data_IF_416184980499
#
_entry.id   IF_416184980499
#
_cell.length_a   1.000
_cell.length_b   1.000
_cell.length_c   1.000
_cell.angle_alpha   90.00
_cell.angle_beta   90.00
_cell.angle_gamma   90.00
#
_symmetry.space_group_name_H-M   'P 1'
#
loop_
_entity.id
_entity.type
_entity.pdbx_description
1 polymer ?
#
# COMPACT_ATOMS: atom_id res chain seq x y z
N UNK A 1 31.06 30.73 8.97
CA UNK A 1 30.01 30.09 8.79
C UNK A 1 30.02 29.13 7.08
N UNK A 2 30.25 27.85 6.70
CA UNK A 2 30.55 27.58 5.77
C UNK A 2 29.70 27.62 4.63
N UNK A 3 29.55 28.04 3.56
CA UNK A 3 28.81 28.63 2.49
C UNK A 3 28.58 27.39 1.72
N UNK A 4 27.78 26.60 1.48
CA UNK A 4 27.53 25.24 0.36
C UNK A 4 27.43 26.50 -1.09
N UNK A 5 28.16 25.40 -1.88
CA UNK A 5 28.16 25.99 -2.92
C UNK A 5 26.80 25.59 -3.62
N UNK A 6 26.15 26.82 -4.43
CA UNK A 6 24.87 26.57 -4.97
C UNK A 6 24.84 25.38 -6.00
N UNK A 7 25.33 24.92 -6.58
CA UNK A 7 25.32 23.02 -7.42
C UNK A 7 25.40 22.49 -6.46
N UNK A 8 25.67 22.19 -5.26
CA UNK A 8 25.79 21.54 -4.73
C UNK A 8 24.19 21.19 -4.12
N UNK A 9 23.87 22.50 -3.37
CA UNK A 9 22.03 22.48 -3.13
C UNK A 9 21.47 22.32 -4.53
N UNK A 10 21.83 22.08 -5.65
CA UNK A 10 20.99 22.00 -7.06
C UNK A 10 20.99 20.30 -7.60
N UNK A 11 22.28 19.95 -6.92
CA UNK A 11 22.47 18.37 -6.96
C UNK A 11 21.53 17.49 -5.92
N UNK A 12 21.34 17.93 -5.02
CA UNK A 12 20.54 17.52 -3.72
C UNK A 12 18.83 17.64 -3.49
N UNK A 13 18.73 18.91 -4.65
CA UNK A 13 17.10 19.07 -5.51
C UNK A 13 16.95 17.87 -6.00
N UNK A 14 17.79 17.62 -7.12
CA UNK A 14 17.58 16.42 -8.32
C UNK A 14 17.24 15.10 -7.42
N UNK A 15 17.38 14.55 -6.31
CA UNK A 15 17.52 13.40 -5.95
C UNK A 15 15.74 13.46 -4.86
N UNK A 16 14.66 14.41 -4.95
CA UNK A 16 13.56 14.60 -4.55
C UNK A 16 12.26 13.84 -5.61
N UNK A 17 12.95 12.30 -5.73
CA UNK A 17 11.96 11.66 -6.69
C UNK A 17 10.45 11.82 -5.78
N UNK A 18 9.71 11.96 -7.02
CA UNK A 18 8.00 11.54 -5.84
C UNK A 18 8.17 10.25 -6.05
N UNK A 19 8.17 9.47 -5.26
CA UNK A 19 7.86 8.01 -5.15
C UNK A 19 6.52 7.64 -5.09
N UNK A 20 5.77 6.97 -5.01
CA UNK A 20 4.43 6.47 -4.49
C UNK A 20 5.26 5.11 -3.77
N UNK A 21 4.75 5.20 -2.45
CA UNK A 21 5.51 3.81 -1.74
C UNK A 21 4.69 3.49 -0.52
N UNK A 22 4.22 2.59 -0.32
CA UNK A 22 3.80 2.08 0.39
C UNK A 22 4.47 1.27 1.25
N UNK A 23 4.57 1.35 3.03
CA UNK A 23 5.19 0.36 3.81
C UNK A 23 4.46 -0.14 4.63
N UNK A 24 4.13 -1.56 4.84
CA UNK A 24 3.35 -1.92 5.85
C UNK A 24 4.33 -2.48 6.64
N UNK A 25 4.38 -2.58 7.72
CA UNK A 25 5.20 -3.00 9.05
C UNK A 25 3.87 -3.71 9.75
N UNK A 26 4.42 -5.42 9.75
CA UNK A 26 2.86 -6.41 10.35
C UNK A 26 3.48 -7.39 11.49
N UNK A 27 3.52 -6.94 12.78
CA UNK A 27 4.00 -8.12 13.73
C UNK A 27 3.69 -8.32 14.47
N UNK A 28 3.31 -9.90 14.61
CA UNK A 28 2.78 -11.20 15.17
C UNK A 28 3.33 -11.14 16.36
N UNK A 29 2.88 -11.48 17.53
CA UNK A 29 3.00 -12.21 18.79
C UNK A 29 2.50 -13.39 18.96
N UNK A 30 3.07 -13.81 19.68
CA UNK A 30 3.31 -14.88 20.29
C UNK A 30 1.79 -16.12 20.73
N UNK A 31 1.33 -14.94 21.21
CA UNK A 31 -0.05 -14.74 21.53
C UNK A 31 -1.31 -14.78 20.29
N UNK A 32 -0.41 -14.71 18.85
CA UNK A 32 -1.37 -14.24 18.15
C UNK A 32 -1.91 -13.01 17.83
N UNK A 33 -2.08 -12.17 18.64
CA UNK A 33 -2.43 -10.50 18.79
C UNK A 33 -1.12 -9.95 18.02
N UNK A 34 -1.64 -8.84 17.95
CA UNK A 34 -0.37 -7.89 17.24
C UNK A 34 -0.63 -6.56 16.84
N UNK A 35 0.19 -6.30 15.78
CA UNK A 35 -0.30 -4.52 15.29
C UNK A 35 0.50 -4.33 14.08
N UNK A 36 -0.07 -3.51 13.23
CA UNK A 36 0.39 -2.93 11.89
C UNK A 36 0.50 -1.65 11.56
N UNK A 37 1.79 -1.19 10.89
CA UNK A 37 1.76 0.23 10.64
C UNK A 37 1.59 0.07 9.00
N UNK A 38 1.05 1.21 9.01
CA UNK A 38 1.29 1.41 7.43
C UNK A 38 1.28 3.26 6.88
N UNK A 39 2.20 3.10 6.26
CA UNK A 39 2.79 4.58 5.46
C UNK A 39 2.54 4.42 4.04
N UNK A 40 1.52 5.81 3.51
CA UNK A 40 1.84 5.74 2.37
C UNK A 40 2.04 7.22 2.07
N UNK A 41 3.00 7.07 1.22
CA UNK A 41 3.80 8.21 0.27
C UNK A 41 2.76 8.12 -1.42
N UNK A 42 2.00 9.64 -1.66
CA UNK A 42 1.69 9.31 -2.91
C UNK A 42 2.71 10.37 -3.59
N UNK A 43 3.11 10.25 -4.89
CA UNK A 43 3.77 11.57 -5.81
C UNK A 43 2.71 12.65 -5.85
N UNK A 44 3.57 13.87 -6.27
CA UNK A 44 2.99 14.68 -6.30
C UNK A 44 2.60 15.03 -7.72
N UNK A 45 2.69 14.20 -8.35
CA UNK A 45 2.07 13.66 -9.90
C UNK A 45 0.64 12.70 -9.86
N UNK A 46 0.42 11.83 -8.89
CA UNK A 46 -0.91 11.50 -8.45
C UNK A 46 -1.39 12.20 -7.73
N UNK A 47 -0.99 12.92 -6.59
CA UNK A 47 -1.81 13.99 -6.02
C UNK A 47 -2.69 15.02 -7.06
N UNK A 48 -2.02 15.50 -7.86
CA UNK A 48 -2.50 16.79 -8.89
C UNK A 48 -3.53 16.04 -9.69
N UNK A 49 -2.96 14.68 -10.14
CA UNK A 49 -3.83 14.11 -11.21
C UNK A 49 -5.21 13.74 -10.06
N UNK A 50 -5.02 13.19 -8.96
CA UNK A 50 -6.33 13.04 -8.20
C UNK A 50 -7.19 14.10 -7.95
N UNK A 51 -6.21 15.67 -7.83
CA UNK A 51 -6.86 16.29 -7.10
C UNK A 51 -8.09 17.29 -8.64
N UNK A 52 -7.50 16.90 -9.97
CA UNK A 52 -8.95 17.39 -11.03
C UNK A 52 -9.46 16.43 -11.18
N UNK A 53 -9.17 15.11 -11.10
CA UNK A 53 -10.49 14.08 -10.68
C UNK A 53 -11.70 14.45 -9.86
N UNK A 54 -10.66 14.87 -8.58
CA UNK A 54 -11.45 15.22 -7.73
C UNK A 54 -12.62 16.12 -7.87
N UNK A 55 -11.92 17.27 -8.67
CA UNK A 55 -13.02 18.12 -8.46
C UNK A 55 -14.29 18.37 -9.46
N UNK A 56 -14.71 17.41 -10.62
CA UNK A 56 -15.56 16.78 -10.79
C UNK A 56 -16.42 15.89 -10.02
N UNK A 57 -15.84 14.75 -8.88
CA UNK A 57 -16.76 14.26 -8.51
C UNK A 57 -17.16 14.58 -6.64
N UNK A 58 -16.02 15.22 -5.72
CA UNK A 58 -16.42 16.16 -4.45
C UNK A 58 -16.99 16.93 -4.80
N UNK A 59 -18.38 17.02 -4.50
CA UNK A 59 -18.84 18.86 -3.87
C UNK A 59 -17.96 19.81 -2.84
N UNK A 60 -17.53 20.95 -3.50
CA UNK A 60 -16.72 21.56 -2.71
C UNK A 60 -15.51 21.24 -2.23
N UNK A 61 -15.30 20.14 -3.05
CA UNK A 61 -13.39 20.24 -3.03
C UNK A 61 -12.68 21.17 -3.34
N UNK A 62 -11.36 21.91 -2.69
CA UNK A 62 -10.59 22.62 -3.09
C UNK A 62 -9.13 22.17 -3.74
N UNK A 63 -9.17 22.27 -4.54
CA UNK A 63 -7.90 21.68 -5.43
C UNK A 63 -6.52 22.26 -5.04
N UNK A 64 -6.82 23.67 -3.88
CA UNK A 64 -5.26 24.61 -3.33
C UNK A 64 -5.22 23.81 -2.20
N UNK A 65 -5.95 23.06 -1.65
CA UNK A 65 -5.86 22.25 -0.12
C UNK A 65 -6.63 20.91 -0.18
N UNK A 66 -6.22 20.11 -1.02
CA UNK A 66 -6.66 18.68 -1.50
C UNK A 66 -6.42 17.80 -0.05
N UNK A 67 -7.88 17.43 0.04
CA UNK A 67 -7.99 16.44 1.17
C UNK A 67 -8.18 14.81 0.49
N UNK A 68 -6.60 14.55 0.24
CA UNK A 68 -6.85 13.25 -0.43
C UNK A 68 -6.68 11.79 0.81
N UNK A 69 -6.75 12.28 1.96
CA UNK A 69 -6.87 11.27 2.72
C UNK A 69 -7.84 11.84 4.19
N UNK A 70 -9.01 11.07 3.78
CA UNK A 70 -10.41 11.27 4.97
C UNK A 70 -9.94 10.73 5.93
N UNK A 71 -9.44 11.36 7.15
CA UNK A 71 -9.09 10.57 8.32
C UNK A 71 -10.30 10.57 9.28
N UNK A 72 -11.34 11.19 8.98
CA UNK A 72 -12.64 11.28 10.03
C UNK A 72 -13.42 10.00 9.59
N UNK A 73 -13.52 9.90 7.89
CA UNK A 73 -14.47 8.93 7.52
C UNK A 73 -13.34 7.71 7.52
N UNK A 74 -12.32 7.45 7.76
CA UNK A 74 -11.21 5.95 7.73
C UNK A 74 -11.47 5.62 9.67
N UNK A 75 -11.60 6.53 10.36
CA UNK A 75 -11.18 6.39 11.51
C UNK A 75 -13.06 5.61 11.85
N UNK A 76 -14.23 6.77 11.36
CA UNK A 76 -15.52 5.92 11.40
C UNK A 76 -15.48 4.53 10.64
N UNK A 77 -14.95 4.48 9.47
CA UNK A 77 -14.95 3.28 8.91
C UNK A 77 -14.65 2.13 9.80
N UNK A 78 -13.52 2.19 9.94
CA UNK A 78 -12.57 1.02 10.89
C UNK A 78 -13.47 0.98 12.23
N UNK A 79 -14.22 1.81 13.05
CA UNK A 79 -14.80 1.78 14.23
C UNK A 79 -15.69 0.86 13.89
N UNK A 80 -16.21 0.07 13.17
CA UNK A 80 -17.34 -0.65 12.59
C UNK A 80 -16.29 -1.84 12.32
N UNK A 81 -14.94 -2.38 12.43
CA UNK A 81 -14.57 -3.78 12.14
C UNK A 81 -14.15 -4.31 13.65
N UNK A 82 -14.58 -5.48 14.00
CA UNK A 82 -14.35 -6.54 14.48
C UNK A 82 -13.25 -6.77 15.12
N UNK A 83 -12.35 -7.23 14.14
CA UNK A 83 -10.89 -8.00 13.89
C UNK A 83 -10.14 -6.99 13.91
N UNK A 84 -10.15 -5.69 13.63
CA UNK A 84 -8.83 -4.56 13.35
C UNK A 84 -9.18 -3.19 14.15
N UNK A 85 -8.25 -2.58 14.90
CA UNK A 85 -8.72 -1.68 15.55
C UNK A 85 -7.77 -0.43 15.05
N UNK A 86 -8.36 0.54 14.31
CA UNK A 86 -7.65 1.44 14.26
C UNK A 86 -6.91 2.35 15.24
N UNK A 87 -5.80 2.90 16.03
CA UNK A 87 -4.99 2.86 17.14
C UNK A 87 -4.66 4.61 16.53
N UNK A 88 -4.11 4.62 15.94
CA UNK A 88 -4.04 6.46 15.50
C UNK A 88 -3.58 5.83 13.91
N UNK A 89 -3.71 7.06 13.38
CA UNK A 89 -3.91 8.00 11.67
C UNK A 89 -3.69 9.22 11.89
N UNK A 90 -3.10 10.11 10.74
CA UNK A 90 -2.55 11.34 11.03
C UNK A 90 -1.80 11.25 9.02
N UNK A 91 -2.18 12.28 9.02
CA UNK A 91 -1.49 13.22 7.55
C UNK A 91 -0.54 14.06 7.37
N UNK A 92 0.85 13.62 7.83
CA UNK A 92 1.86 14.58 8.28
C UNK A 92 1.91 15.63 7.21
N UNK A 93 1.91 15.49 5.81
CA UNK A 93 1.90 16.00 4.65
C UNK A 93 0.58 15.31 3.70
N UNK A 94 0.23 16.61 2.97
CA UNK A 94 -1.00 16.17 2.38
C UNK A 94 -1.02 14.95 1.48
N UNK A 95 0.30 14.41 0.73
CA UNK A 95 0.81 13.35 -0.04
C UNK A 95 1.17 11.71 1.01
N UNK A 96 0.85 12.30 2.14
CA UNK A 96 1.03 11.37 3.19
C UNK A 96 -0.02 10.84 4.01
N UNK A 97 -0.03 9.93 4.39
CA UNK A 97 -0.97 8.65 5.45
C UNK A 97 -0.16 8.25 6.50
N UNK A 98 -0.23 8.29 7.64
CA UNK A 98 0.27 6.93 8.60
C UNK A 98 -1.14 6.78 9.31
N UNK A 99 -0.91 5.63 9.26
CA UNK A 99 -2.16 4.57 10.03
C UNK A 99 -1.08 3.34 11.35
N UNK A 100 -1.95 3.37 11.91
CA UNK A 100 -1.22 1.95 13.05
C UNK A 100 -2.73 1.29 13.63
N UNK A 101 -2.45 -0.07 13.66
CA UNK A 101 -3.83 -1.22 13.84
C UNK A 101 -3.15 -1.77 14.54
N UNK A 102 -3.94 -2.50 15.36
CA UNK A 102 -4.04 -3.71 16.47
C UNK A 102 -4.80 -4.44 16.34
N UNK A 103 -4.99 -6.11 16.70
CA UNK A 103 -5.57 -7.13 16.42
C UNK A 103 -5.54 -7.42 17.30
N UNK A 104 -6.20 -8.38 18.25
CA UNK A 104 -6.30 -9.28 18.92
C UNK A 104 -6.21 -10.53 18.81
N UNK A 105 -6.55 -11.27 17.45
CA UNK A 105 -6.33 -12.83 17.10
C UNK A 105 -5.99 -12.75 15.76
N UNK A 106 -4.74 -13.62 15.15
CA UNK A 106 -4.85 -13.64 13.56
C UNK A 106 -5.30 -14.07 12.69
N UNK A 107 -5.79 -15.39 13.27
CA UNK A 107 -6.52 -16.22 12.98
C UNK A 107 -8.13 -15.85 12.80
N UNK A 108 -8.70 -15.02 13.61
CA UNK A 108 -10.02 -14.36 13.24
C UNK A 108 -10.12 -12.88 12.45
N UNK A 109 -8.91 -12.15 12.53
CA UNK A 109 -8.18 -11.41 11.05
C UNK A 109 -8.37 -11.93 9.71
N UNK A 110 -7.92 -12.78 9.60
CA UNK A 110 -7.52 -14.04 8.27
C UNK A 110 -8.61 -14.44 8.12
N UNK A 111 -9.64 -14.57 9.06
CA UNK A 111 -11.18 -15.25 8.66
C UNK A 111 -11.99 -14.51 8.21
N UNK A 112 -11.70 -12.76 8.24
CA UNK A 112 -12.49 -11.97 7.68
C UNK A 112 -12.94 -12.11 5.89
N UNK A 113 -14.24 -12.40 5.67
CA UNK A 113 -13.77 -12.44 4.04
C UNK A 113 -13.47 -11.39 3.21
N UNK A 114 -13.21 -9.85 4.18
CA UNK A 114 -12.30 -8.80 3.33
C UNK A 114 -11.40 -8.77 3.48
N UNK A 115 -10.28 -9.58 3.95
CA UNK A 115 -9.19 -10.14 4.19
C UNK A 115 -8.26 -11.25 3.72
N UNK A 116 -9.72 -12.39 4.09
CA UNK A 116 -9.45 -14.18 3.99
C UNK A 116 -9.04 -14.29 2.15
N UNK A 117 -9.77 -13.46 1.52
CA UNK A 117 -9.46 -13.72 0.02
C UNK A 117 -7.57 -13.51 -0.28
N UNK A 118 -7.04 -12.56 0.31
CA UNK A 118 -5.70 -11.92 0.27
C UNK A 118 -4.41 -12.77 1.18
N UNK A 119 -4.99 -13.06 2.33
CA UNK A 119 -4.24 -13.56 3.31
C UNK A 119 -4.45 -14.70 3.89
N UNK A 120 -4.16 -15.81 4.13
CA UNK A 120 -4.61 -17.04 4.82
C UNK A 120 -3.37 -17.31 5.99
N UNK A 121 -4.28 -18.12 6.97
CA UNK A 121 -3.47 -18.59 8.22
C UNK A 121 -3.26 -20.23 8.07
N UNK A 122 -2.13 -20.71 8.01
CA UNK A 122 -2.11 -22.63 8.23
C UNK A 122 -1.67 -22.85 9.20
N UNK A 123 -1.88 -23.51 10.15
CA UNK A 123 -1.49 -24.06 11.16
C UNK A 123 -0.97 -25.56 11.54
N UNK A 124 0.06 -25.53 11.56
CA UNK A 124 0.56 -26.88 12.46
C UNK A 124 1.52 -27.23 12.92
N UNK A 125 1.50 -28.44 13.86
CA UNK A 125 2.31 -28.70 14.93
C UNK A 125 3.49 -28.10 15.58
N UNK A 126 3.88 -27.09 15.98
CA UNK A 126 5.03 -26.45 15.65
C UNK A 126 5.57 -25.20 14.72
N UNK A 127 4.08 -25.13 13.68
CA UNK A 127 4.59 -24.25 12.87
C UNK A 127 3.11 -23.32 12.46
N UNK A 128 3.54 -22.52 12.07
CA UNK A 128 2.44 -21.37 11.27
C UNK A 128 2.92 -20.81 9.58
N UNK A 129 2.13 -20.90 8.91
CA UNK A 129 2.28 -20.56 7.55
C UNK A 129 1.19 -19.26 7.17
N UNK A 130 1.77 -17.70 7.10
CA UNK A 130 0.99 -16.83 6.37
C UNK A 130 1.46 -17.04 4.79
N UNK A 131 0.01 -17.08 3.90
CA UNK A 131 0.32 -17.17 2.42
C UNK A 131 -0.66 -15.56 2.54
N UNK A 132 -0.28 -15.08 1.52
CA UNK A 132 -0.39 -14.03 0.55
C UNK A 132 -0.33 -13.94 -1.17
N UNK A 133 -2.14 -14.02 -1.28
CA UNK A 133 -2.36 -14.08 -2.33
C UNK A 133 -2.75 -12.80 -2.85
N UNK A 134 -1.97 -12.08 -4.00
CA UNK A 134 -2.65 -10.65 -4.17
C UNK A 134 -2.85 -10.97 -5.62
N UNK A 135 -4.26 -10.60 -6.26
CA UNK A 135 -4.78 -10.39 -7.62
C UNK A 135 -5.43 -9.19 -7.65
N UNK A 136 -6.12 -8.88 -8.97
CA UNK A 136 -7.19 -7.81 -8.86
C UNK A 136 -8.36 -8.19 -8.04
N UNK A 137 -8.75 -8.72 -7.79
CA UNK A 137 -10.22 -9.35 -7.10
C UNK A 137 -9.55 -9.01 -5.86
N UNK A 138 -8.73 -9.49 -5.27
CA UNK A 138 -7.76 -9.42 -3.89
C UNK A 138 -7.71 -8.23 -3.57
N UNK A 139 -7.03 -7.47 -4.49
CA UNK A 139 -7.07 -5.43 -4.09
C UNK A 139 -8.70 -4.72 -4.07
N UNK A 140 -9.40 -5.40 -5.02
CA UNK A 140 -10.44 -4.63 -5.11
C UNK A 140 -11.36 -4.88 -3.49
N UNK A 141 -10.67 -6.08 -2.78
CA UNK A 141 -11.81 -6.46 -1.26
C UNK A 141 -10.46 -5.67 -0.22
N UNK A 142 -9.00 -5.53 -0.75
CA UNK A 142 -8.56 -4.74 0.33
C UNK A 142 -9.11 -3.43 0.20
N UNK A 143 -8.87 -2.44 -1.07
CA UNK A 143 -9.46 -1.03 -0.96
C UNK A 143 -11.05 -0.93 -0.84
N UNK A 144 -11.33 -2.32 -0.89
CA UNK A 144 -13.21 -2.05 0.02
C UNK A 144 -12.96 -1.10 1.58
N UNK A 145 -11.63 -1.55 2.01
CA UNK A 145 -10.97 -1.14 3.51
C UNK A 145 -11.31 0.83 3.54
N UNK A 146 -11.49 1.08 2.60
CA UNK A 146 -10.92 2.55 2.06
C UNK A 146 -12.69 3.21 2.09
N UNK A 147 -12.44 4.21 2.82
CA UNK A 147 -13.70 4.88 3.00
C UNK A 147 -14.41 5.23 1.54
N UNK A 148 -15.76 5.08 1.71
CA UNK A 148 -16.70 4.88 0.77
C UNK A 148 -16.24 6.29 -0.30
N UNK A 149 -16.66 7.29 0.01
CA UNK A 149 -16.46 8.81 -0.19
C UNK A 149 -15.29 8.35 -1.71
N UNK A 150 -14.40 7.76 -1.42
CA UNK A 150 -13.12 7.40 -2.38
C UNK A 150 -12.58 6.36 -3.37
N UNK A 151 -13.89 5.52 -3.15
CA UNK A 151 -13.99 4.03 -3.72
C UNK A 151 -14.13 3.93 -5.49
N UNK A 152 -14.73 5.50 -5.88
CA UNK A 152 -15.04 5.42 -6.97
C UNK A 152 -13.71 6.32 -8.16
N UNK A 153 -13.42 7.32 -7.34
CA UNK A 153 -11.75 7.70 -7.78
C UNK A 153 -10.67 6.84 -8.27
N UNK A 154 -10.74 5.91 -6.83
CA UNK A 154 -9.45 4.51 -6.65
C UNK A 154 -9.86 3.57 -7.80
N UNK A 155 -11.12 3.40 -8.21
CA UNK A 155 -11.73 2.71 -9.89
C UNK A 155 -11.00 2.78 -10.93
N UNK A 156 -10.92 4.11 -11.05
CA UNK A 156 -10.32 4.93 -12.29
C UNK A 156 -8.63 4.51 -12.43
N UNK A 157 -7.78 4.42 -11.21
CA UNK A 157 -6.48 4.28 -11.35
C UNK A 157 -6.59 2.72 -11.47
N UNK A 158 -7.56 2.06 -11.14
CA UNK A 158 -6.96 0.25 -11.14
C UNK A 158 -7.64 0.24 -13.15
N UNK A 159 -6.51 -1.27 -13.59
CA UNK A 159 -7.01 -1.49 -14.93
C UNK A 159 -8.26 -1.64 -15.39
N UNK A 160 -8.55 -1.60 -16.59
CA UNK A 160 -10.28 -2.69 -17.21
C UNK A 160 -10.73 -3.72 -16.41
N UNK A 161 -11.85 -3.54 -15.55
CA UNK A 161 -11.93 -4.86 -15.13
C UNK A 161 -12.00 -6.10 -16.09
N UNK A 162 -12.85 -5.39 -17.08
CA UNK A 162 -13.37 -7.23 -18.48
C UNK A 162 -12.17 -7.12 -19.09
N UNK A 163 -10.73 -6.79 -19.20
CA UNK A 163 -9.82 -7.52 -20.06
C UNK A 163 -8.54 -7.68 -19.28
N UNK A 164 -7.67 -8.57 -19.81
CA UNK A 164 -6.73 -9.16 -18.84
C UNK A 164 -5.67 -8.33 -20.30
N UNK A 165 -5.23 -7.37 -18.69
CA UNK A 165 -3.94 -6.10 -19.81
C UNK A 165 -2.56 -6.50 -19.29
N UNK A 166 -1.93 -6.95 -20.09
CA UNK A 166 -0.56 -7.26 -19.37
C UNK A 166 0.83 -6.04 -19.19
N UNK A 167 1.59 -6.20 -18.16
CA UNK A 167 2.33 -5.00 -17.48
C UNK A 167 2.82 -3.83 -18.44
N UNK A 168 2.59 -4.00 -19.75
CA UNK A 168 3.69 -3.04 -20.85
C UNK A 168 2.24 -2.33 -21.59
N UNK A 169 0.76 -2.64 -21.50
CA UNK A 169 0.03 -1.78 -22.30
C UNK A 169 -0.41 -1.03 -20.82
N UNK A 170 -0.72 -1.62 -19.79
CA UNK A 170 -1.33 -0.91 -18.84
C UNK A 170 -0.12 0.32 -18.23
N UNK A 171 0.73 -0.07 -18.48
CA UNK A 171 2.30 1.23 -18.05
C UNK A 171 1.95 2.01 -19.01
N UNK A 172 1.56 1.48 -20.73
CA UNK A 172 1.33 2.78 -21.67
C UNK A 172 -0.11 3.39 -21.16
N UNK A 173 -0.76 2.92 -20.69
CA UNK A 173 -2.25 3.66 -20.95
C UNK A 173 -2.12 4.82 -19.36
N UNK A 174 -1.26 4.39 -18.20
CA UNK A 174 -1.14 5.34 -17.58
C UNK A 174 0.14 6.16 -17.44
N UNK A 175 0.57 6.18 -18.87
CA UNK A 175 1.61 7.16 -19.03
C UNK A 175 0.91 7.85 -19.95
N UNK A 176 0.16 7.74 -20.52
CA UNK A 176 -0.86 8.41 -21.47
C UNK A 176 -1.79 9.22 -20.50
N UNK A 177 -2.76 8.86 -19.84
CA UNK A 177 -3.08 9.15 -18.52
C UNK A 177 -3.00 10.35 -17.66
N UNK A 178 -1.60 10.17 -17.50
CA UNK A 178 -0.57 11.37 -16.65
C UNK A 178 0.31 12.12 -17.48
N UNK A 179 0.11 12.02 -18.75
CA UNK A 179 1.08 12.84 -19.93
C UNK A 179 0.76 14.79 -19.60
N UNK A 180 -0.04 14.87 -18.87
CA UNK A 180 -0.18 16.15 -18.53
C UNK A 180 0.33 16.71 -17.39
N UNK A 181 0.98 15.73 -16.20
CA UNK A 181 1.18 15.61 -15.04
C UNK A 181 2.75 16.31 -15.17
N UNK A 182 3.28 14.97 -15.57
CA UNK A 182 4.80 15.06 -15.77
C UNK A 182 5.11 14.29 -17.16
N UNK A 183 6.65 14.81 -17.67
CA UNK A 183 7.62 14.32 -18.52
C UNK A 183 7.21 12.45 -18.31
N UNK A 184 6.93 12.28 -19.97
CA UNK A 184 7.62 11.03 -20.30
C UNK A 184 8.10 10.02 -19.09
N UNK A 185 9.74 10.57 -19.21
CA UNK A 185 10.67 9.69 -18.74
C UNK A 185 10.06 9.88 -16.97
N UNK A 186 9.73 10.66 -16.99
CA UNK A 186 10.07 10.69 -14.65
C UNK A 186 8.35 10.11 -15.04
N UNK A 187 7.85 10.07 -15.81
CA UNK A 187 6.20 8.80 -15.68
C UNK A 187 7.06 7.52 -15.42
N UNK A 188 7.36 6.98 -16.48
CA UNK A 188 8.24 5.85 -16.61
C UNK A 188 8.82 5.41 -15.60
N UNK A 189 9.77 6.11 -14.42
CA UNK A 189 10.62 6.49 -13.67
C UNK A 189 9.91 6.11 -12.52
N UNK A 190 8.86 7.02 -11.83
CA UNK A 190 7.93 6.97 -11.05
C UNK A 190 7.04 5.53 -10.65
N UNK A 191 6.40 4.92 -12.18
CA UNK A 191 5.43 3.81 -12.59
C UNK A 191 6.32 2.96 -11.95
N UNK A 192 7.71 2.57 -12.77
CA UNK A 192 9.11 1.36 -12.50
C UNK A 192 9.33 1.53 -11.06
N UNK A 193 9.24 2.33 -10.78
CA UNK A 193 9.91 2.79 -9.11
C UNK A 193 8.54 2.10 -7.66
N UNK A 194 7.85 2.52 -7.87
CA UNK A 194 6.29 2.65 -7.30
C UNK A 194 6.19 1.27 -6.77
N UNK A 195 6.27 0.95 -6.10
CA UNK A 195 5.92 -0.61 -4.50
C UNK A 195 5.25 -0.43 -3.78
N UNK A 196 4.91 -1.86 -2.98
CA UNK A 196 4.52 -1.75 -1.39
C UNK A 196 5.26 -3.01 -1.10
N UNK A 197 5.91 -2.26 0.07
CA UNK A 197 6.75 -2.97 1.12
C UNK A 197 6.27 -3.50 2.13
N UNK A 198 5.87 -4.21 2.17
CA UNK A 198 5.97 -5.45 3.16
C UNK A 198 6.50 -6.27 3.94
N UNK A 199 6.66 -6.03 5.63
CA UNK A 199 7.86 -6.42 6.24
C UNK A 199 6.73 -6.95 7.69
N UNK A 200 7.10 -8.66 7.28
CA UNK A 200 6.57 -9.60 8.49
C UNK A 200 7.49 -9.51 9.67
N UNK A 201 7.01 -9.49 10.86
CA UNK A 201 7.92 -9.46 12.39
C UNK A 201 7.06 -11.21 12.53
N UNK A 202 7.68 -12.65 13.15
CA UNK A 202 6.88 -13.13 13.51
C UNK A 202 6.83 -13.34 14.99
N UNK A 203 6.70 -14.02 15.74
CA UNK A 203 7.21 -14.48 16.88
C UNK A 203 8.65 -15.50 17.50
N UNK A 204 8.49 -16.56 16.36
CA UNK A 204 9.78 -17.15 16.36
C UNK A 204 10.34 -17.23 15.48
N UNK A 205 11.03 -17.73 14.49
CA UNK A 205 12.59 -17.76 13.74
C UNK A 205 11.78 -18.35 12.72
N UNK A 206 11.60 -18.22 11.60
CA UNK A 206 11.61 -18.64 10.29
C UNK A 206 11.72 -19.73 9.20
N UNK A 207 11.73 -20.59 9.08
CA UNK A 207 11.42 -21.52 8.38
C UNK A 207 11.55 -21.44 7.42
N UNK A 208 10.57 -21.33 6.94
CA UNK A 208 11.01 -21.49 4.98
C UNK A 208 9.99 -20.11 4.67
N UNK A 209 10.40 -19.59 3.02
CA UNK A 209 9.40 -18.40 2.56
C UNK A 209 9.59 -18.83 1.06
N UNK A 210 8.81 -18.12 0.77
CA UNK A 210 8.58 -17.87 -0.97
C UNK A 210 8.42 -16.82 -1.01
N UNK A 211 9.11 -15.92 -2.28
CA UNK A 211 9.43 -14.57 -2.68
C UNK A 211 9.74 -14.24 -1.44
N UNK A 212 9.81 -12.58 -1.28
CA UNK A 212 10.53 -11.19 -0.52
C UNK A 212 12.01 -11.87 -0.06
N UNK A 213 12.32 -11.46 1.20
CA UNK A 213 14.42 -11.24 1.37
C UNK A 213 14.23 -11.42 2.61
N UNK A 214 14.48 -11.96 3.97
CA UNK A 214 14.75 -12.41 5.00
C UNK A 214 15.85 -11.60 5.33
N UNK A 215 15.36 -10.48 6.55
CA UNK A 215 15.95 -9.24 6.83
C UNK A 215 16.71 -9.62 8.37
N UNK A 216 16.53 -11.10 9.10
CA UNK A 216 16.53 -11.30 10.38
C UNK A 216 16.36 -12.91 10.78
N UNK A 217 16.46 -13.63 12.00
CA UNK A 217 16.00 -14.36 12.13
C UNK A 217 14.39 -14.59 12.42
N UNK A 218 13.76 -13.44 12.34
CA UNK A 218 12.05 -13.34 12.51
C UNK A 218 11.87 -12.56 11.99
N UNK A 219 12.36 -11.91 10.47
CA UNK A 219 11.67 -10.96 9.73
C UNK A 219 11.98 -11.26 8.49
N UNK A 220 10.54 -10.99 7.95
CA UNK A 220 10.90 -10.87 6.46
C UNK A 220 10.21 -9.58 5.60
N UNK A 221 10.89 -9.14 4.32
CA UNK A 221 10.31 -8.00 3.22
C UNK A 221 9.64 -8.30 1.87
N UNK A 222 8.88 -8.49 1.82
CA UNK A 222 8.58 -8.49 0.59
C UNK A 222 8.32 -7.23 -0.10
N UNK A 223 8.85 -7.08 -1.31
CA UNK A 223 8.36 -5.93 -2.45
C UNK A 223 7.75 -6.12 -3.33
N UNK A 224 6.47 -5.91 -3.72
CA UNK A 224 5.83 -5.84 -4.68
C UNK A 224 5.59 -4.38 -5.83
N UNK A 225 5.88 -4.93 -6.72
CA UNK A 225 5.79 -3.46 -7.23
C UNK A 225 4.60 -3.67 -8.43
N UNK A 226 4.04 -2.12 -7.39
CA UNK A 226 2.38 -1.75 -8.05
C UNK A 226 2.23 -2.36 -9.71
N UNK A 227 2.75 -1.86 -10.34
CA UNK A 227 2.65 -2.45 -11.90
C UNK A 227 2.08 -3.54 -11.86
N UNK A 228 3.10 -4.89 -11.43
CA UNK A 228 3.03 -5.81 -11.91
C UNK A 228 1.48 -6.38 -10.40
N UNK A 229 1.51 -6.13 -9.51
CA UNK A 229 0.95 -6.34 -8.68
C UNK A 229 -1.08 -5.86 -9.42
N UNK A 230 -0.88 -4.85 -10.30
CA UNK A 230 -2.36 -4.37 -11.47
C UNK A 230 -2.65 -5.44 -12.21
N UNK A 231 -1.78 -6.09 -12.55
CA UNK A 231 -1.97 -7.05 -13.87
C UNK A 231 -1.80 -7.80 -14.03
N UNK A 232 -0.78 -8.77 -12.75
CA UNK A 232 -0.35 -10.26 -12.93
C UNK A 232 -0.68 -10.83 -10.95
N UNK A 233 -1.22 -11.78 -10.79
CA UNK A 233 -1.21 -12.97 -9.59
C UNK A 233 -0.20 -13.06 -9.18
N UNK A 234 0.06 -12.44 -7.89
CA UNK A 234 1.39 -12.84 -7.21
C UNK A 234 1.11 -13.59 -5.61
N UNK A 235 1.98 -14.61 -5.55
CA UNK A 235 1.53 -15.27 -4.39
C UNK A 235 2.87 -15.79 -3.44
N UNK A 236 3.11 -15.22 -1.86
CA UNK A 236 4.36 -15.48 -0.96
C UNK A 236 3.86 -16.09 -0.25
N UNK A 237 4.85 -16.54 0.52
CA UNK A 237 4.39 -17.59 1.94
C UNK A 237 5.88 -17.63 2.48
N UNK A 238 5.25 -17.33 3.91
CA UNK A 238 5.74 -17.08 4.99
C UNK A 238 5.24 -18.28 6.27
N UNK A 239 6.85 -19.01 6.46
CA UNK A 239 6.23 -20.53 7.40
C UNK A 239 7.49 -20.28 8.57
N UNK A 240 6.93 -20.12 10.17
CA UNK A 240 8.00 -19.68 10.97
C UNK A 240 7.21 -21.04 12.32
N UNK A 241 8.40 -20.86 12.77
CA UNK A 241 7.77 -21.47 14.61
C UNK A 241 7.53 -20.75 15.43
N UNK A 242 6.08 -21.33 15.90
CA UNK A 242 5.57 -20.96 17.21
C UNK A 242 5.92 -21.64 18.39
#
# INVERSE_FOLDING_TARGET
>A
MRVLPLPVLLLVAVFLFPRCTTQTEFTVHSDGSGNASLRIELSSILVRYYSDLATGFIPNFDPKNPRIFDLEALRARFAREKNLTLTSTRTPTPERLEATFSFENLETLFSDPKVGTALSLEKKTGEETIRIRLNRDTLKTILALAPDTQTNLYRMLLPPENKMINPGEYRKQLVWALEEYAPEEELHTALEKSRIEVRIHTPGPILRQKGGSQEGPSTVRFSLPLLALLTTPMEYELTYKR
#
